data_IF_066539204758
#
_entry.id   IF_066539204758
#
_cell.length_a   1.000
_cell.length_b   1.000
_cell.length_c   1.000
_cell.angle_alpha   90.00
_cell.angle_beta   90.00
_cell.angle_gamma   90.00
#
_symmetry.space_group_name_H-M   'P 1'
#
loop_
_entity.id
_entity.type
_entity.pdbx_description
1 polymer ?
#
# COMPACT_ATOMS: atom_id res chain seq x y z
N UNK A 1 -31.67 39.36 -48.83
CA UNK A 1 -31.03 37.76 -47.88
C UNK A 1 -29.54 37.66 -47.83
N UNK A 2 -28.81 37.84 -46.61
CA UNK A 2 -27.58 37.35 -46.53
C UNK A 2 -28.00 35.69 -45.67
N UNK A 3 -27.25 34.79 -45.84
CA UNK A 3 -27.80 33.69 -44.99
C UNK A 3 -26.43 33.94 -43.80
N UNK A 4 -27.21 33.25 -42.76
CA UNK A 4 -26.87 33.38 -40.83
C UNK A 4 -25.56 32.35 -40.59
N UNK A 5 -24.62 32.94 -39.91
CA UNK A 5 -23.64 31.75 -40.00
C UNK A 5 -23.62 30.82 -39.15
N UNK A 6 -23.50 29.24 -39.46
CA UNK A 6 -23.21 28.15 -38.50
C UNK A 6 -22.93 28.53 -37.31
N UNK A 7 -23.95 27.79 -35.98
CA UNK A 7 -23.27 27.65 -34.41
C UNK A 7 -22.52 26.86 -34.77
N UNK A 8 -20.81 26.41 -34.78
CA UNK A 8 -19.99 25.32 -33.91
C UNK A 8 -19.71 25.49 -32.48
N UNK A 9 -20.53 24.11 -32.61
CA UNK A 9 -20.28 23.57 -31.15
C UNK A 9 -18.87 23.08 -31.04
N UNK A 10 -18.05 23.31 -29.92
CA UNK A 10 -17.14 23.02 -29.47
C UNK A 10 -17.06 22.34 -28.19
N UNK A 11 -17.27 20.91 -28.75
CA UNK A 11 -17.53 20.03 -28.31
C UNK A 11 -15.63 19.48 -27.88
N UNK A 12 -15.15 20.26 -26.79
CA UNK A 12 -13.98 19.08 -26.23
C UNK A 12 -13.83 18.59 -24.86
N UNK A 13 -14.86 17.94 -25.00
CA UNK A 13 -14.83 16.67 -23.71
C UNK A 13 -13.90 15.80 -22.97
N UNK A 14 -12.34 16.49 -22.52
CA UNK A 14 -11.20 15.81 -22.10
C UNK A 14 -11.49 14.88 -20.87
N UNK A 15 -12.64 13.74 -20.96
CA UNK A 15 -12.97 12.57 -19.72
C UNK A 15 -12.35 11.53 -20.65
N UNK A 16 -11.03 11.74 -20.04
CA UNK A 16 -9.65 10.23 -20.61
C UNK A 16 -9.03 10.13 -19.55
N UNK A 17 -9.07 10.13 -18.40
CA UNK A 17 -7.63 9.53 -17.81
C UNK A 17 -8.07 7.97 -17.65
N UNK A 18 -7.36 7.32 -18.66
CA UNK A 18 -7.84 5.86 -19.25
C UNK A 18 -7.26 5.18 -17.19
N UNK A 19 -7.60 4.30 -17.70
CA UNK A 19 -7.03 3.09 -16.34
C UNK A 19 -5.61 2.96 -16.05
N UNK A 20 -5.15 2.95 -17.18
CA UNK A 20 -3.34 2.50 -17.21
C UNK A 20 -3.11 3.75 -16.20
N UNK A 21 -3.74 5.09 -16.75
CA UNK A 21 -2.55 6.67 -15.80
C UNK A 21 -2.85 6.33 -14.65
N UNK A 22 -3.98 5.87 -13.75
CA UNK A 22 -4.55 5.53 -12.59
C UNK A 22 -3.63 4.80 -11.65
N UNK A 23 -3.27 3.64 -12.42
CA UNK A 23 -2.61 2.19 -11.94
C UNK A 23 -1.26 2.95 -11.61
N UNK A 24 -0.45 3.31 -12.67
CA UNK A 24 0.96 4.18 -12.68
C UNK A 24 0.98 4.64 -11.49
N UNK A 25 0.06 5.77 -11.26
CA UNK A 25 -0.25 7.04 -10.31
C UNK A 25 -0.33 6.28 -8.48
N UNK A 26 -1.13 5.21 -9.09
CA UNK A 26 -1.19 4.43 -7.55
C UNK A 26 0.32 4.20 -7.11
N UNK A 27 0.72 3.14 -8.12
CA UNK A 27 1.97 2.44 -7.82
C UNK A 27 3.23 3.83 -7.16
N UNK A 28 3.62 4.64 -8.55
CA UNK A 28 4.29 5.56 -7.99
C UNK A 28 3.94 6.23 -6.50
N UNK A 29 2.63 6.69 -5.78
CA UNK A 29 2.42 7.15 -4.82
C UNK A 29 2.99 5.68 -3.52
N UNK A 30 2.53 4.23 -3.94
CA UNK A 30 2.64 3.70 -3.06
C UNK A 30 4.30 3.39 -2.72
N UNK A 31 4.85 3.21 -4.11
CA UNK A 31 6.62 3.53 -3.73
C UNK A 31 7.39 4.69 -3.20
N UNK A 32 6.98 5.45 -3.53
CA UNK A 32 7.54 7.15 -2.68
C UNK A 32 7.16 6.61 -1.12
N UNK A 33 5.96 6.94 -1.00
CA UNK A 33 5.72 6.03 0.44
C UNK A 33 6.62 5.58 1.19
N UNK A 34 6.85 4.00 0.66
CA UNK A 34 7.66 3.15 1.08
C UNK A 34 9.41 3.50 1.00
N UNK A 35 9.80 4.06 0.01
CA UNK A 35 11.14 4.94 0.03
C UNK A 35 10.80 5.69 1.00
N UNK A 36 10.18 6.37 1.39
CA UNK A 36 10.13 7.49 2.50
C UNK A 36 9.75 6.48 4.02
N UNK A 37 9.57 5.38 4.31
CA UNK A 37 9.83 4.93 5.05
C UNK A 37 11.14 3.67 5.11
N UNK A 38 11.67 3.77 4.11
CA UNK A 38 13.27 3.09 4.20
C UNK A 38 13.65 3.73 4.36
N UNK A 39 14.04 5.37 4.35
CA UNK A 39 15.12 6.20 4.81
C UNK A 39 14.99 6.23 5.79
N UNK A 40 13.97 5.97 6.86
CA UNK A 40 14.49 6.18 8.03
C UNK A 40 15.15 4.85 8.92
N UNK A 41 15.26 3.54 8.51
CA UNK A 41 15.92 2.58 8.47
C UNK A 41 17.40 2.01 7.67
N UNK A 42 17.96 2.52 8.94
CA UNK A 42 19.79 2.12 7.77
C UNK A 42 19.79 0.75 7.20
N UNK A 43 20.38 0.85 6.27
CA UNK A 43 20.29 -0.48 5.26
C UNK A 43 19.16 -1.33 4.88
N UNK A 44 18.11 -0.64 5.04
CA UNK A 44 16.86 -1.36 4.29
C UNK A 44 16.98 -1.41 3.02
N UNK A 45 15.73 -2.43 3.09
CA UNK A 45 15.71 -3.15 1.73
C UNK A 45 14.71 -2.77 0.76
N UNK A 46 14.33 -2.58 -0.29
CA UNK A 46 12.60 -2.42 -0.64
C UNK A 46 12.49 -3.59 -1.33
N UNK A 47 11.37 -3.93 -1.21
CA UNK A 47 10.30 -4.90 -1.47
C UNK A 47 10.84 -6.69 -1.64
N UNK A 48 11.42 -7.16 -0.19
CA UNK A 48 11.52 -8.34 -0.34
C UNK A 48 11.04 -9.33 0.06
N UNK A 49 11.47 -10.64 -0.56
CA UNK A 49 10.29 -12.25 -0.52
C UNK A 49 11.28 -12.66 0.55
N UNK A 50 10.42 -13.51 1.40
CA UNK A 50 10.84 -14.31 2.21
C UNK A 50 9.42 -15.15 2.26
N UNK A 51 10.46 -16.94 2.56
CA UNK A 51 9.58 -17.62 2.25
C UNK A 51 8.79 -18.18 3.85
N UNK A 52 7.75 -18.21 3.65
CA UNK A 52 7.12 -18.76 5.00
C UNK A 52 6.50 -19.89 4.37
N UNK A 53 6.11 -20.93 4.91
CA UNK A 53 5.71 -22.34 5.44
C UNK A 53 4.19 -21.89 4.19
N UNK A 54 3.86 -20.92 4.87
CA UNK A 54 2.65 -20.78 4.14
C UNK A 54 2.13 -20.00 2.82
N UNK A 55 3.40 -20.10 2.41
CA UNK A 55 3.95 -18.98 0.96
C UNK A 55 4.58 -18.24 0.74
N UNK A 56 4.65 -17.40 0.01
CA UNK A 56 5.87 -16.30 -0.37
C UNK A 56 5.22 -15.17 0.03
N UNK A 57 5.97 -14.10 1.17
CA UNK A 57 5.75 -12.81 1.70
C UNK A 57 6.60 -11.95 1.26
N UNK A 58 6.45 -11.04 0.45
CA UNK A 58 6.61 -9.99 0.30
C UNK A 58 6.56 -8.53 0.76
N UNK A 59 7.43 -8.18 1.49
CA UNK A 59 7.41 -7.10 2.11
C UNK A 59 8.00 -5.82 1.30
N UNK A 60 6.83 -4.65 1.87
CA UNK A 60 7.59 -3.17 1.46
C UNK A 60 9.16 -2.79 1.55
N UNK A 61 9.07 -2.67 2.71
CA UNK A 61 10.50 -2.70 3.59
C UNK A 61 11.07 -3.49 4.24
N UNK A 62 12.23 -4.02 4.51
CA UNK A 62 13.06 -4.70 4.93
C UNK A 62 14.37 -3.94 5.62
N UNK A 63 13.70 -3.54 7.22
CA UNK A 63 15.01 -3.06 7.89
C UNK A 63 16.19 -4.50 8.64
N UNK A 64 16.82 -4.66 7.35
CA UNK A 64 18.03 -5.60 7.70
C UNK A 64 18.80 -5.96 8.87
N UNK A 65 19.36 -4.64 9.57
CA UNK A 65 20.12 -4.97 10.87
C UNK A 65 18.93 -4.44 12.10
N UNK A 66 17.91 -4.26 12.23
CA UNK A 66 16.69 -4.37 12.84
C UNK A 66 15.62 -5.08 12.91
N UNK A 67 15.64 -6.20 12.08
CA UNK A 67 15.01 -7.10 11.38
C UNK A 67 13.74 -7.02 11.44
N UNK A 68 13.40 -5.68 10.98
CA UNK A 68 11.86 -5.07 11.11
C UNK A 68 10.86 -5.07 9.84
N UNK A 69 10.40 -6.11 9.36
CA UNK A 69 9.32 -6.40 8.83
C UNK A 69 8.23 -5.24 8.26
N UNK A 70 7.92 -4.22 7.15
CA UNK A 70 7.15 -3.42 7.40
C UNK A 70 6.33 -3.78 5.54
N UNK A 71 5.45 -3.22 6.26
CA UNK A 71 4.02 -3.10 4.86
C UNK A 71 4.01 -1.63 5.16
N UNK A 72 3.20 -1.40 3.69
CA UNK A 72 3.00 0.13 3.09
C UNK A 72 1.08 0.20 2.90
N UNK A 73 0.60 1.06 3.33
CA UNK A 73 -0.92 0.65 2.60
C UNK A 73 -1.24 2.00 2.68
N UNK A 74 -1.79 2.48 1.40
CA UNK A 74 -2.24 4.00 1.20
C UNK A 74 -3.81 4.39 1.20
N UNK A 75 -4.57 4.92 2.03
CA UNK A 75 -5.98 4.65 2.28
C UNK A 75 -6.55 4.06 2.74
N UNK A 76 -7.58 3.80 2.96
CA UNK A 76 -8.33 2.80 3.77
C UNK A 76 -8.20 1.81 2.98
N UNK A 77 -7.82 0.69 3.91
CA UNK A 77 -7.86 -0.69 4.15
C UNK A 77 -8.74 -1.75 5.05
N UNK A 78 -9.40 -2.76 4.04
CA UNK A 78 -10.28 -3.23 4.74
C UNK A 78 -9.40 -4.81 4.75
N UNK A 79 -10.11 -5.86 5.60
CA UNK A 79 -9.86 -7.35 6.22
C UNK A 79 -10.02 -7.93 4.99
N UNK A 80 -9.20 -8.39 3.76
CA UNK A 80 -9.90 -9.23 2.76
C UNK A 80 -9.01 -10.46 3.00
N UNK A 81 -9.54 -11.36 2.24
CA UNK A 81 -8.39 -12.84 2.41
C UNK A 81 -7.56 -12.62 2.27
N UNK A 82 -6.67 -11.71 1.25
CA UNK A 82 -5.43 -11.62 0.79
C UNK A 82 -4.88 -10.94 2.07
N UNK A 83 -5.25 -9.77 2.37
CA UNK A 83 -4.98 -9.10 3.50
C UNK A 83 -4.49 -10.15 4.83
N UNK A 84 -5.71 -11.03 5.01
CA UNK A 84 -5.83 -11.86 5.82
C UNK A 84 -4.29 -12.77 5.95
N UNK A 85 -4.29 -12.93 4.72
CA UNK A 85 -2.86 -14.21 4.50
C UNK A 85 -1.93 -13.17 4.70
N UNK A 86 -1.44 -12.30 4.54
CA UNK A 86 -0.68 -11.39 4.70
C UNK A 86 0.01 -11.62 5.99
N UNK A 87 -0.80 -11.31 6.77
CA UNK A 87 -1.26 -11.49 8.13
C UNK A 87 -0.40 -12.42 9.01
N UNK A 88 -1.11 -13.48 8.63
CA UNK A 88 -0.77 -14.86 8.72
C UNK A 88 1.01 -15.22 8.22
N UNK A 89 1.06 -14.96 7.44
CA UNK A 89 2.79 -14.96 7.04
C UNK A 89 3.76 -13.76 8.02
N UNK A 90 3.28 -12.80 7.78
CA UNK A 90 3.86 -12.03 9.09
C UNK A 90 4.08 -12.52 10.48
N UNK A 91 2.65 -12.74 11.13
CA UNK A 91 3.14 -13.89 12.18
C UNK A 91 3.76 -14.84 12.36
N UNK A 92 3.76 -15.93 10.98
CA UNK A 92 4.36 -16.82 10.81
C UNK A 92 5.81 -16.55 10.85
N UNK A 93 6.39 -15.44 10.43
CA UNK A 93 7.81 -15.00 10.00
C UNK A 93 8.21 -14.88 11.76
N UNK A 94 7.41 -13.84 12.22
CA UNK A 94 7.96 -13.12 13.15
C UNK A 94 7.96 -15.09 14.93
N UNK A 95 6.92 -15.92 14.27
CA UNK A 95 7.34 -17.04 15.27
C UNK A 95 8.02 -17.95 14.98
N UNK A 96 8.44 -17.79 13.64
CA UNK A 96 9.95 -18.71 13.26
C UNK A 96 11.29 -17.62 13.36
N UNK A 97 10.98 -16.46 14.24
CA UNK A 97 12.30 -15.91 14.82
C UNK A 97 13.13 -15.27 13.41
N UNK A 98 12.16 -14.96 11.85
CA UNK A 98 12.74 -14.24 10.86
C UNK A 98 12.57 -12.93 10.76
N UNK A 99 11.69 -12.32 11.32
CA UNK A 99 11.18 -11.32 11.70
C UNK A 99 11.40 -10.56 13.40
N UNK A 100 12.09 -9.71 13.67
CA UNK A 100 11.84 -9.17 15.03
C UNK A 100 10.62 -8.66 15.61
N UNK A 101 9.95 -7.89 14.62
CA UNK A 101 8.44 -7.65 14.34
C UNK A 101 8.14 -6.80 13.34
N UNK A 102 6.79 -7.04 13.21
CA UNK A 102 6.27 -6.06 11.70
C UNK A 102 5.41 -4.83 12.30
N UNK A 103 5.38 -3.76 11.25
CA UNK A 103 4.92 -2.75 11.42
C UNK A 103 3.97 -2.62 10.30
N UNK A 104 3.09 -2.02 10.08
CA UNK A 104 2.11 -1.43 9.08
C UNK A 104 1.98 0.05 9.46
N UNK A 105 2.37 0.43 8.32
CA UNK A 105 2.10 1.84 7.78
C UNK A 105 0.96 2.43 7.18
N UNK A 106 0.21 3.14 7.27
CA UNK A 106 -0.51 3.53 6.84
C UNK A 106 -0.77 5.09 6.35
N UNK A 107 -0.57 5.90 5.12
CA UNK A 107 -0.34 6.97 4.55
C UNK A 107 -2.12 7.55 4.36
N UNK A 108 -2.48 8.39 4.66
CA UNK A 108 -3.57 9.25 3.81
C UNK A 108 -3.12 8.84 2.14
N UNK A 109 -4.82 8.77 1.60
CA UNK A 109 -5.05 9.01 0.12
C UNK A 109 -5.10 10.44 -0.35
N UNK A 110 -4.66 10.80 -1.04
CA UNK A 110 -5.01 12.15 -1.23
C UNK A 110 -5.90 12.70 -2.45
N UNK A 111 -6.89 11.14 -3.16
CA UNK A 111 -7.96 10.86 -3.41
C UNK A 111 -8.75 11.56 -2.61
N UNK A 112 -9.26 10.37 -1.50
CA UNK A 112 -10.09 10.13 -1.00
C UNK A 112 -10.11 10.41 0.12
N UNK A 113 -8.91 11.24 1.01
CA UNK A 113 -8.63 11.61 2.44
C UNK A 113 -9.07 11.03 3.06
N UNK A 114 -9.02 9.54 2.84
CA UNK A 114 -8.90 8.06 3.82
C UNK A 114 -7.96 7.97 4.51
N UNK A 115 -7.39 7.24 5.70
CA UNK A 115 -6.34 6.44 6.04
C UNK A 115 -6.49 5.19 6.50
N UNK A 116 -6.13 4.28 6.84
CA UNK A 116 -5.83 3.31 8.02
C UNK A 116 -6.28 1.68 7.87
N UNK A 117 -6.22 1.17 8.75
CA UNK A 117 -6.93 -0.28 9.11
C UNK A 117 -8.44 0.19 9.07
N UNK A 118 -9.33 -0.65 8.87
CA UNK A 118 -10.87 -0.98 8.92
C UNK A 118 -10.66 -1.48 10.31
N UNK A 119 -11.83 -1.09 11.52
CA UNK A 119 -11.81 -1.83 12.84
C UNK A 119 -11.67 -3.53 12.92
N UNK A 120 -12.16 -4.21 11.48
CA UNK A 120 -11.77 -5.78 11.90
C UNK A 120 -10.04 -5.78 11.38
N UNK A 121 -10.06 -5.50 10.38
CA UNK A 121 -8.11 -5.49 10.36
C UNK A 121 -7.54 -4.56 11.71
N UNK A 122 -7.69 -3.48 12.15
CA UNK A 122 -7.12 -3.22 12.95
C UNK A 122 -7.13 -3.89 14.34
N UNK A 123 -8.46 -4.70 14.82
CA UNK A 123 -8.14 -5.80 16.12
C UNK A 123 -7.10 -7.11 15.61
N UNK A 124 -7.52 -7.30 14.25
CA UNK A 124 -6.47 -8.29 13.60
C UNK A 124 -5.07 -8.10 13.51
N UNK A 125 -4.55 -7.24 13.66
CA UNK A 125 -3.46 -6.88 13.17
C UNK A 125 -2.32 -6.43 14.72
N UNK A 126 -3.69 -5.79 15.83
CA UNK A 126 -3.15 -5.69 16.91
C UNK A 126 -3.25 -6.89 18.11
N UNK A 127 -3.85 -7.99 17.59
CA UNK A 127 -3.96 -8.87 18.19
C UNK A 127 -3.65 -9.83 17.81
N UNK A 128 -2.57 -9.69 17.22
CA UNK A 128 -0.95 -10.55 16.35
C UNK A 128 0.19 -9.92 17.19
N UNK A 129 0.14 -8.95 17.43
CA UNK A 129 1.29 -8.12 17.74
C UNK A 129 2.41 -7.13 16.70
N UNK A 130 1.52 -7.03 15.99
CA UNK A 130 1.38 -6.19 14.88
C UNK A 130 1.42 -4.80 14.94
N UNK A 131 2.59 -3.88 14.70
CA UNK A 131 2.62 -2.96 15.26
C UNK A 131 1.93 -1.77 14.22
N UNK A 132 0.76 -0.86 14.27
CA UNK A 132 -0.16 -0.06 13.40
C UNK A 132 1.01 1.80 13.45
N UNK A 133 1.25 2.18 12.40
CA UNK A 133 1.83 3.24 12.34
C UNK A 133 1.19 4.44 10.68
#
# INVERSE_FOLDING_TARGET
MPPRPAIQWFSTGQGGSTSASRIAQNKANGDAAADAIAARYPGARREVDFQATSGVRRVDVWGSTTRVAIESKVGRTSLTAAVRQQVQRDVELMSQRVFSSVEWHFARSRVTGLQGPTKPLLDLLRSSGIIVR
#
